data_IF_103702647453
#
_entry.id   IF_103702647453
#
_cell.length_a   1.000
_cell.length_b   1.000
_cell.length_c   1.000
_cell.angle_alpha   90.00
_cell.angle_beta   90.00
_cell.angle_gamma   90.00
#
_symmetry.space_group_name_H-M   'P 1'
#
loop_
_entity.id
_entity.type
_entity.pdbx_description
1 polymer ?
#
# COMPACT_ATOMS: atom_id res chain seq x y z
N UNK A 1 8.67 10.96 9.67
CA UNK A 1 8.90 10.82 9.08
C UNK A 1 7.95 10.92 7.24
N UNK A 2 8.87 11.40 6.06
CA UNK A 2 8.05 12.16 5.28
C UNK A 2 7.55 11.11 4.31
N UNK A 3 6.72 11.08 3.52
CA UNK A 3 6.36 10.34 2.61
C UNK A 3 5.34 11.45 1.72
N UNK A 4 6.00 11.11 0.00
CA UNK A 4 6.00 11.90 -0.88
C UNK A 4 4.96 10.90 -1.26
N UNK A 5 4.08 11.67 -2.60
CA UNK A 5 3.11 11.20 -3.49
C UNK A 5 3.04 11.03 -4.78
N UNK A 6 2.63 10.38 -6.00
CA UNK A 6 2.79 10.43 -6.84
C UNK A 6 1.51 10.37 -7.56
N UNK A 7 1.19 10.57 -8.36
CA UNK A 7 -0.35 10.69 -9.02
C UNK A 7 0.27 9.61 -10.34
N UNK A 8 -0.59 8.37 -10.75
CA UNK A 8 -0.40 7.31 -11.60
C UNK A 8 -1.20 7.70 -12.55
N UNK A 9 -1.22 6.87 -13.70
CA UNK A 9 -2.03 6.86 -14.73
C UNK A 9 -3.53 6.20 -14.82
N UNK A 10 -3.76 5.37 -13.36
CA UNK A 10 -4.78 5.02 -12.91
C UNK A 10 -5.24 6.13 -11.59
N UNK A 11 -6.53 6.67 -12.29
CA UNK A 11 -7.62 7.56 -11.02
C UNK A 11 -8.06 7.24 -9.89
N UNK A 12 -7.95 6.04 -9.96
CA UNK A 12 -8.49 5.03 -8.50
C UNK A 12 -7.03 4.80 -7.31
N UNK A 13 -6.15 5.25 -8.22
CA UNK A 13 -4.47 4.50 -7.12
C UNK A 13 -3.74 5.71 -7.12
N UNK A 14 -3.09 5.69 -5.98
CA UNK A 14 -2.38 7.01 -5.42
C UNK A 14 -1.25 6.09 -4.90
N UNK A 15 0.28 6.60 -5.62
CA UNK A 15 1.50 6.31 -5.39
C UNK A 15 2.10 6.87 -4.40
N UNK A 16 2.81 5.92 -2.81
CA UNK A 16 3.29 6.38 -1.61
C UNK A 16 5.13 6.07 -1.61
N UNK A 17 5.90 7.19 -2.00
CA UNK A 17 7.06 6.96 -1.82
C UNK A 17 7.54 7.60 -0.18
N UNK A 18 7.64 6.53 0.25
CA UNK A 18 8.23 6.78 1.89
C UNK A 18 9.74 6.85 2.14
N UNK A 19 10.77 7.02 0.78
CA UNK A 19 12.38 6.72 0.93
C UNK A 19 12.88 6.02 1.76
N UNK A 20 12.44 4.50 1.26
CA UNK A 20 12.52 3.35 1.69
C UNK A 20 11.94 2.04 1.31
N UNK A 21 13.00 1.07 1.32
CA UNK A 21 12.22 0.01 0.63
C UNK A 21 11.20 -0.66 1.85
N UNK A 22 10.16 -0.97 1.16
CA UNK A 22 8.58 -1.52 1.55
C UNK A 22 8.31 -3.13 1.60
N UNK A 23 8.92 -3.78 0.54
CA UNK A 23 9.40 -5.24 0.44
C UNK A 23 10.25 -5.36 -0.30
N UNK A 24 10.92 -6.52 0.97
CA UNK A 24 12.44 -7.43 0.13
C UNK A 24 12.22 -8.37 0.00
N UNK A 25 10.70 -8.58 -0.26
CA UNK A 25 10.72 -10.20 -1.32
C UNK A 25 10.26 -9.96 -2.37
N UNK A 26 10.03 -8.65 -3.04
CA UNK A 26 9.76 -8.11 -4.50
C UNK A 26 8.33 -7.67 -4.10
N UNK A 27 7.67 -7.54 -5.13
CA UNK A 27 6.23 -6.80 -5.70
C UNK A 27 5.08 -7.98 -4.66
N UNK A 28 4.44 -6.94 -3.87
CA UNK A 28 3.05 -8.14 -3.16
C UNK A 28 2.01 -7.40 -3.25
N UNK A 29 0.34 -7.77 -3.31
CA UNK A 29 -0.98 -7.33 -3.24
C UNK A 29 -1.58 -8.08 -2.37
N UNK A 30 -2.03 -6.60 -1.89
CA UNK A 30 -2.90 -7.17 -0.42
C UNK A 30 -4.81 -6.58 -0.38
N UNK A 31 -5.76 -7.28 -1.01
CA UNK A 31 -6.75 -7.12 -0.91
C UNK A 31 -7.30 -7.23 0.20
N UNK A 32 -7.42 -8.06 1.07
CA UNK A 32 -7.86 -8.56 2.43
C UNK A 32 -7.14 -8.80 3.76
N UNK A 33 -7.52 -8.27 4.84
CA UNK A 33 -6.44 -8.11 6.02
C UNK A 33 -6.22 -9.33 6.64
N UNK A 34 -6.86 -10.70 6.20
CA UNK A 34 -5.98 -11.72 6.59
C UNK A 34 -4.80 -12.39 5.55
N UNK A 35 -4.88 -11.67 4.51
CA UNK A 35 -3.36 -12.06 3.63
C UNK A 35 -2.27 -11.79 4.70
N UNK A 36 -1.63 -10.80 5.48
CA UNK A 36 -0.63 -10.18 6.13
C UNK A 36 -1.14 -10.29 7.41
N UNK A 37 -0.02 -10.33 7.83
CA UNK A 37 -0.02 -10.01 10.14
C UNK A 37 0.12 -8.67 10.15
N UNK A 38 1.07 -7.80 9.11
CA UNK A 38 1.15 -6.54 9.05
C UNK A 38 0.40 -5.65 9.35
N UNK A 39 0.29 -4.80 10.62
CA UNK A 39 -0.58 -3.91 11.11
C UNK A 39 -1.24 -2.42 10.28
N UNK A 40 0.39 -2.40 9.37
CA UNK A 40 0.00 -1.07 8.51
C UNK A 40 -1.07 -1.34 7.42
N UNK A 41 -0.91 -2.36 6.38
CA UNK A 41 -1.27 -3.29 5.67
C UNK A 41 -2.76 -3.40 5.84
N UNK A 42 -3.25 -3.80 7.56
CA UNK A 42 -4.35 -4.26 7.96
C UNK A 42 -5.04 -2.55 8.18
N UNK A 43 -4.29 -1.82 8.93
CA UNK A 43 -5.22 -0.90 9.08
C UNK A 43 -5.41 0.33 7.71
N UNK A 44 -4.81 0.44 7.19
CA UNK A 44 -4.93 0.85 5.61
C UNK A 44 -5.92 0.44 4.67
N UNK A 45 -6.16 -1.24 4.84
CA UNK A 45 -7.03 -1.98 4.14
C UNK A 45 -8.79 -2.07 5.15
N UNK A 46 -8.68 -1.22 6.56
CA UNK A 46 -9.30 -1.05 7.40
C UNK A 46 -10.19 0.20 6.63
N UNK A 47 -9.38 1.04 6.10
CA UNK A 47 -10.35 2.51 5.15
C UNK A 47 -11.15 2.14 4.07
N UNK A 48 -12.30 2.53 4.44
CA UNK A 48 -13.83 2.31 3.60
C UNK A 48 -13.50 2.29 2.02
N UNK A 49 -12.88 3.23 1.78
CA UNK A 49 -12.72 3.39 0.39
C UNK A 49 -11.40 2.44 -0.39
N UNK A 50 -10.28 2.05 0.59
CA UNK A 50 -9.27 1.37 -0.04
C UNK A 50 -9.70 -0.05 0.15
N UNK A 51 -9.82 -0.61 -1.54
CA UNK A 51 -9.82 -1.97 -1.95
C UNK A 51 -8.67 -2.84 -1.54
N UNK A 52 -7.02 -2.17 -1.81
CA UNK A 52 -6.49 -3.34 -2.29
C UNK A 52 -4.94 -1.97 -1.90
N UNK A 53 -3.80 -2.82 -1.45
CA UNK A 53 -2.66 -2.28 -0.88
C UNK A 53 -1.62 -3.08 -1.71
N UNK A 54 -0.50 -2.38 -2.65
CA UNK A 54 0.48 -2.78 -3.17
C UNK A 54 1.37 -2.39 -2.54
N UNK A 55 2.54 -3.02 -2.63
CA UNK A 55 3.80 -3.09 -2.40
C UNK A 55 5.32 -3.20 -3.36
N UNK A 56 5.28 -2.39 -3.65
CA UNK A 56 6.58 -2.40 -4.90
C UNK A 56 7.77 -1.53 -5.15
#
# INVERSE_FOLDING_TARGET
MYVQTEETPNPNTLKFLPGKIVSEVGSVEFTAKEQTENRLIKDILSIKEVNMVFLG
#
